data_IF_900030717323
#
_entry.id   IF_900030717323
#
_cell.length_a   1.000
_cell.length_b   1.000
_cell.length_c   1.000
_cell.angle_alpha   90.00
_cell.angle_beta   90.00
_cell.angle_gamma   90.00
#
_symmetry.space_group_name_H-M   'P 1'
#
loop_
_entity.id
_entity.type
_entity.pdbx_description
1 polymer ?
#
# COMPACT_ATOMS: atom_id res chain seq x y z
N UNK A 1 24.27 -2.20 -7.27
CA UNK A 1 24.15 -2.16 -6.14
C UNK A 1 25.64 -0.68 -5.54
N UNK A 2 26.85 -0.79 -6.41
CA UNK A 2 27.56 0.64 -5.84
C UNK A 2 27.02 1.63 -6.55
N UNK A 3 26.32 2.15 -7.16
CA UNK A 3 25.31 3.17 -7.71
C UNK A 3 24.54 3.91 -6.47
N UNK A 4 23.57 2.83 -6.34
CA UNK A 4 22.23 2.56 -5.47
C UNK A 4 23.52 3.39 -3.51
N UNK A 5 24.46 2.62 -3.23
CA UNK A 5 24.73 3.22 -1.99
C UNK A 5 25.64 4.52 -2.59
N UNK A 6 26.40 4.57 -3.72
CA UNK A 6 27.03 6.18 -4.10
C UNK A 6 26.03 6.71 -3.65
N UNK A 7 24.86 6.91 -4.50
CA UNK A 7 23.89 8.11 -3.96
C UNK A 7 22.59 8.14 -3.05
N UNK A 8 23.05 7.15 -2.14
CA UNK A 8 22.05 6.89 -1.13
C UNK A 8 20.16 6.71 -1.37
N UNK A 9 20.41 5.52 -2.72
CA UNK A 9 18.68 5.84 -2.82
C UNK A 9 18.31 4.35 -2.24
N UNK A 10 17.26 4.53 -2.31
CA UNK A 10 16.36 3.79 -2.44
C UNK A 10 16.04 2.32 -3.47
N UNK A 11 15.69 0.99 -3.24
CA UNK A 11 15.55 -0.28 -4.30
C UNK A 11 14.78 -0.89 -4.33
N UNK A 12 13.84 -0.83 -5.82
CA UNK A 12 12.66 -2.04 -5.84
C UNK A 12 13.48 -3.33 -6.18
N UNK A 13 13.76 -4.06 -5.11
CA UNK A 13 14.49 -5.38 -6.14
C UNK A 13 13.07 -6.58 -5.94
N UNK A 14 13.03 -6.99 -7.67
CA UNK A 14 11.60 -8.14 -7.67
C UNK A 14 12.61 -9.36 -7.60
N UNK A 15 11.57 -10.45 -6.35
CA UNK A 15 11.77 -11.87 -6.14
C UNK A 15 12.21 -12.34 -7.06
N UNK A 16 12.72 -12.63 -7.73
CA UNK A 16 12.64 -13.25 -9.19
C UNK A 16 13.95 -13.53 -9.62
N UNK A 17 14.30 -14.77 -10.00
CA UNK A 17 15.78 -15.56 -10.46
C UNK A 17 15.96 -15.49 -11.76
N UNK A 18 16.95 -16.11 -12.28
CA UNK A 18 17.15 -16.84 -13.71
C UNK A 18 16.19 -17.19 -13.95
N UNK A 19 15.50 -18.69 -13.32
CA UNK A 19 15.01 -19.93 -13.65
C UNK A 19 13.46 -19.64 -13.85
N UNK A 20 12.97 -17.98 -13.82
CA UNK A 20 11.86 -17.56 -13.83
C UNK A 20 11.07 -17.22 -12.32
N UNK A 21 9.51 -17.11 -13.09
CA UNK A 21 8.42 -16.74 -11.85
C UNK A 21 8.09 -17.56 -11.12
N UNK A 22 8.82 -18.34 -9.91
CA UNK A 22 8.16 -19.26 -9.21
C UNK A 22 6.75 -19.04 -8.56
N UNK A 23 5.91 -19.61 -8.34
CA UNK A 23 4.70 -19.82 -8.11
C UNK A 23 4.65 -19.98 -6.32
N UNK A 24 6.00 -20.27 -6.16
CA UNK A 24 5.92 -21.03 -4.53
C UNK A 24 6.15 -19.88 -3.69
N UNK A 25 5.76 -19.66 -2.68
CA UNK A 25 6.51 -18.50 -1.97
C UNK A 25 7.41 -18.90 -1.21
N UNK A 26 8.10 -19.94 -0.52
CA UNK A 26 9.48 -20.22 -0.30
C UNK A 26 10.34 -19.74 -1.26
N UNK A 27 10.14 -20.37 -2.43
CA UNK A 27 11.12 -19.81 -3.61
C UNK A 27 11.63 -18.24 -3.51
N UNK A 28 10.23 -17.38 -3.63
CA UNK A 28 10.26 -15.98 -3.77
C UNK A 28 11.01 -15.57 -2.49
N UNK A 29 10.89 -15.94 -1.12
CA UNK A 29 11.39 -15.75 0.04
C UNK A 29 12.78 -15.83 0.43
N UNK A 30 13.13 -16.81 -0.66
CA UNK A 30 14.80 -17.50 -0.56
C UNK A 30 14.93 -16.30 -1.61
N UNK A 31 15.14 -15.68 -2.77
CA UNK A 31 15.21 -15.26 -3.60
C UNK A 31 15.54 -14.14 -3.01
N UNK A 32 14.19 -13.46 -2.46
CA UNK A 32 14.41 -11.69 -1.14
C UNK A 32 15.69 -12.04 -0.44
N UNK A 33 15.54 -13.34 0.15
CA UNK A 33 16.77 -13.19 1.16
C UNK A 33 17.87 -13.06 0.71
N UNK A 34 18.52 -13.90 -0.81
CA UNK A 34 19.61 -13.54 -1.32
C UNK A 34 19.51 -11.84 -1.48
N UNK A 35 18.61 -11.19 -2.17
CA UNK A 35 19.15 -10.19 -2.47
C UNK A 35 19.29 -8.56 -1.04
N UNK A 36 18.31 -9.12 0.16
CA UNK A 36 18.49 -8.42 1.10
C UNK A 36 19.91 -8.73 1.39
N UNK A 37 20.41 -10.03 1.52
CA UNK A 37 22.02 -10.12 2.30
C UNK A 37 22.83 -9.81 1.26
N UNK A 38 22.54 -9.74 -0.07
CA UNK A 38 23.70 -8.94 -1.40
C UNK A 38 23.67 -7.25 -1.11
N UNK A 39 22.66 -6.96 -0.94
CA UNK A 39 22.69 -5.26 -0.89
C UNK A 39 23.26 -5.18 0.66
N UNK A 40 23.30 -5.73 1.96
CA UNK A 40 23.75 -5.82 3.12
C UNK A 40 25.08 -5.84 3.14
N UNK A 41 26.00 -6.48 2.10
CA UNK A 41 27.25 -6.61 1.62
C UNK A 41 28.18 -5.44 1.02
N UNK A 42 27.25 -4.70 0.34
CA UNK A 42 27.11 -3.31 -0.17
C UNK A 42 26.94 -2.05 0.89
N UNK A 43 26.46 -2.69 2.16
CA UNK A 43 26.51 -1.23 2.96
C UNK A 43 25.73 -0.46 2.58
N UNK A 44 24.36 -1.11 2.04
CA UNK A 44 22.57 -0.69 1.78
C UNK A 44 21.51 -0.98 3.07
N UNK A 45 21.37 -0.07 3.81
CA UNK A 45 20.58 -0.74 5.31
C UNK A 45 19.33 -1.57 4.52
N UNK A 46 18.49 -2.17 5.00
CA UNK A 46 17.52 -2.69 4.76
C UNK A 46 16.19 -2.36 5.02
N UNK A 47 16.09 -1.16 5.41
CA UNK A 47 14.78 0.07 5.03
C UNK A 47 14.84 0.36 3.24
N UNK A 48 16.11 0.71 2.93
CA UNK A 48 16.18 1.13 1.65
C UNK A 48 16.14 -0.02 0.59
N UNK A 49 15.69 -1.25 0.55
CA UNK A 49 15.38 -2.35 0.00
C UNK A 49 13.87 -2.55 0.22
N UNK A 50 12.76 -2.82 -1.32
CA UNK A 50 11.95 -2.57 -0.85
C UNK A 50 11.71 -4.29 -2.18
N UNK A 51 11.23 -5.29 -1.00
CA UNK A 51 10.96 -6.40 -1.86
C UNK A 51 9.66 -6.15 -2.91
N UNK A 52 9.52 -6.49 -4.00
CA UNK A 52 8.70 -6.94 -5.07
C UNK A 52 8.32 -8.20 -5.50
N UNK A 53 7.18 -8.93 -4.41
CA UNK A 53 6.77 -10.31 -4.96
C UNK A 53 6.39 -10.58 -6.45
N UNK A 54 6.29 -9.25 -7.34
CA UNK A 54 5.97 -9.56 -8.64
C UNK A 54 4.12 -9.75 -8.96
N UNK A 55 3.20 -8.79 -8.48
CA UNK A 55 1.99 -9.33 -8.44
C UNK A 55 1.32 -9.82 -9.87
N UNK A 56 0.67 -10.86 -10.15
CA UNK A 56 0.35 -11.48 -11.09
C UNK A 56 -1.01 -11.18 -11.27
N UNK A 57 -1.69 -11.62 -12.71
CA UNK A 57 -2.99 -11.17 -13.32
C UNK A 57 -4.13 -12.34 -12.92
N UNK A 58 -4.90 -11.95 -11.55
CA UNK A 58 -6.07 -12.44 -11.01
C UNK A 58 -7.26 -13.03 -11.72
N UNK A 59 -6.95 -12.76 -12.71
CA UNK A 59 -8.09 -13.43 -13.98
C UNK A 59 -7.41 -14.61 -14.58
N UNK A 60 -5.77 -14.71 -14.18
CA UNK A 60 -5.21 -15.77 -15.24
C UNK A 60 -4.95 -17.09 -14.34
N UNK A 61 -4.70 -16.96 -12.54
CA UNK A 61 -4.29 -17.36 -11.14
C UNK A 61 -4.81 -17.42 -10.03
N UNK A 62 -6.07 -17.97 -10.35
CA UNK A 62 -7.15 -18.05 -9.24
C UNK A 62 -6.73 -17.45 -7.67
N UNK A 63 -5.37 -18.17 -7.43
CA UNK A 63 -5.17 -17.96 -6.11
C UNK A 63 -3.63 -16.86 -5.55
N UNK A 64 -3.28 -16.18 -7.06
CA UNK A 64 -2.68 -14.89 -7.10
C UNK A 64 -2.70 -13.91 -6.07
N UNK A 65 -3.68 -13.84 -5.53
CA UNK A 65 -4.18 -12.89 -4.21
C UNK A 65 -3.11 -13.18 -2.86
N UNK A 66 -3.92 -14.25 -2.79
CA UNK A 66 -3.96 -15.15 -1.45
C UNK A 66 -2.10 -15.47 -1.39
N UNK A 67 -1.22 -15.77 -2.35
CA UNK A 67 -0.24 -16.19 -2.27
C UNK A 67 0.91 -14.65 -2.19
N UNK A 68 0.12 -13.62 -2.91
CA UNK A 68 1.47 -12.52 -2.73
C UNK A 68 0.98 -11.82 -1.85
N UNK A 69 -0.34 -11.87 -0.74
CA UNK A 69 -0.49 -11.61 0.56
C UNK A 69 0.63 -12.14 1.76
N UNK A 70 0.53 -13.85 1.49
CA UNK A 70 1.28 -14.42 1.89
C UNK A 70 3.00 -14.28 1.95
N UNK A 71 3.36 -13.50 0.80
CA UNK A 71 4.74 -13.47 0.80
C UNK A 71 4.79 -11.85 1.05
N UNK A 72 3.83 -11.14 0.97
CA UNK A 72 4.17 -9.93 1.94
C UNK A 72 4.16 -9.54 3.40
N UNK A 73 3.39 -10.50 4.07
CA UNK A 73 3.63 -10.48 5.22
C UNK A 73 4.85 -11.33 5.79
N UNK A 74 5.28 -11.98 4.84
CA UNK A 74 6.18 -12.88 5.41
C UNK A 74 7.68 -11.53 5.35
N UNK A 75 7.76 -11.14 4.52
CA UNK A 75 8.63 -10.14 4.22
C UNK A 75 8.46 -9.19 5.39
N UNK A 76 7.69 -8.71 5.59
CA UNK A 76 7.60 -7.88 6.76
C UNK A 76 7.65 -8.79 8.28
N UNK A 77 7.21 -9.94 8.39
CA UNK A 77 7.34 -10.57 9.28
C UNK A 77 8.57 -11.16 9.80
N UNK A 78 9.17 -11.68 9.05
CA UNK A 78 10.33 -12.74 8.69
C UNK A 78 12.04 -11.94 8.30
N UNK A 79 11.57 -11.06 7.20
CA UNK A 79 13.13 -10.59 6.83
C UNK A 79 13.39 -8.95 7.04
N UNK A 80 11.83 -8.53 7.63
CA UNK A 80 12.14 -7.18 8.13
C UNK A 80 12.24 -5.86 7.48
N UNK A 81 11.61 -5.78 5.68
CA UNK A 81 11.81 -5.75 5.24
C UNK A 81 11.06 -4.59 4.59
N UNK A 82 10.65 -3.72 3.80
CA UNK A 82 10.11 -3.07 3.13
C UNK A 82 9.57 -3.88 1.55
N UNK A 83 8.04 -3.82 1.35
CA UNK A 83 7.71 -4.40 -0.05
C UNK A 83 6.83 -3.16 -0.78
N UNK A 84 7.29 -3.13 -2.24
CA UNK A 84 6.43 -2.53 -3.10
C UNK A 84 5.58 -3.72 -3.90
N UNK A 85 4.62 -2.80 -4.63
CA UNK A 85 4.04 -3.70 -5.86
C UNK A 85 3.33 -3.05 -6.79
N UNK A 86 3.06 -3.52 -8.10
CA UNK A 86 2.14 -3.01 -9.34
C UNK A 86 0.97 -3.25 -8.72
N UNK A 87 -0.07 -2.07 -8.11
CA UNK A 87 -1.25 -2.44 -7.86
C UNK A 87 -2.17 -3.05 -8.63
N UNK A 88 -1.87 -2.05 -9.94
CA UNK A 88 -3.00 -2.43 -11.23
C UNK A 88 -2.47 -3.88 -11.97
N UNK A 89 -1.57 -4.39 -11.74
CA UNK A 89 -0.81 -5.90 -12.19
C UNK A 89 -2.37 -6.66 -11.97
N UNK A 90 -2.56 -7.13 -10.77
CA UNK A 90 -3.54 -7.77 -10.11
C UNK A 90 -4.92 -7.82 -11.37
N UNK A 91 -5.76 -6.90 -11.48
CA UNK A 91 -6.58 -6.75 -12.25
C UNK A 91 -6.22 -6.68 -14.23
N UNK A 92 -4.89 -7.02 -14.47
CA UNK A 92 -5.33 -7.00 -16.00
C UNK A 92 -5.58 -8.05 -16.66
N UNK A 93 -6.43 -7.96 -17.44
CA UNK A 93 -7.26 -8.46 -18.60
C UNK A 93 -8.80 -8.01 -17.97
N UNK A 94 -9.49 -7.52 -16.72
CA UNK A 94 -10.35 -7.70 -16.12
C UNK A 94 -10.99 -6.49 -16.47
N UNK A 95 -12.59 -6.49 -16.19
CA UNK A 95 -13.47 -5.04 -16.47
C UNK A 95 -13.26 -4.52 -15.10
N UNK A 96 -13.86 -3.68 -14.99
CA UNK A 96 -13.92 -2.72 -13.51
C UNK A 96 -12.98 -2.69 -12.68
N UNK A 97 -11.83 -2.62 -13.35
CA UNK A 97 -10.50 -2.47 -12.66
C UNK A 97 -10.62 -1.61 -11.25
N UNK A 98 -10.94 -0.41 -10.88
CA UNK A 98 -10.87 0.30 -10.50
C UNK A 98 -11.66 -0.24 -8.61
N UNK A 99 -12.55 -0.75 -8.37
CA UNK A 99 -12.89 -1.23 -7.03
C UNK A 99 -11.71 -2.53 -6.87
N UNK A 100 -11.63 -3.26 -7.79
CA UNK A 100 -10.73 -4.53 -7.64
C UNK A 100 -9.82 -3.97 -7.15
N UNK A 101 -8.66 -2.98 -7.74
CA UNK A 101 -7.21 -2.53 -7.36
C UNK A 101 -7.33 -1.66 -5.91
N UNK A 102 -7.98 -1.14 -5.90
CA UNK A 102 -8.52 -0.75 -4.37
C UNK A 102 -9.01 -1.44 -3.48
N UNK A 103 -9.62 -3.17 -3.88
CA UNK A 103 -9.70 -3.94 -2.63
C UNK A 103 -8.40 -4.64 -2.51
N UNK A 104 -8.18 -4.81 -3.67
CA UNK A 104 -6.13 -5.40 -3.90
C UNK A 104 -5.54 -4.77 -3.16
N UNK A 105 -5.31 -3.48 -3.13
CA UNK A 105 -4.57 -2.61 -1.80
C UNK A 105 -5.00 -2.82 -0.55
N UNK A 106 -5.97 -2.76 -0.42
CA UNK A 106 -6.79 -2.44 1.07
C UNK A 106 -6.24 -3.37 1.47
N UNK A 107 -6.15 -5.36 1.04
CA UNK A 107 -5.81 -6.46 1.35
C UNK A 107 -4.56 -6.83 1.84
N UNK A 108 -3.71 -6.00 1.07
CA UNK A 108 -2.32 -5.57 0.85
C UNK A 108 -1.50 -5.34 2.00
N UNK A 109 -2.26 -3.88 2.40
CA UNK A 109 -2.20 -3.22 3.33
C UNK A 109 -2.49 -3.85 4.58
N UNK A 110 -3.05 -4.32 4.83
CA UNK A 110 -3.61 -5.47 6.12
C UNK A 110 -2.80 -6.49 6.08
N UNK A 111 -1.64 -7.14 5.26
CA UNK A 111 -1.05 -8.09 5.03
C UNK A 111 0.46 -7.63 5.25
N UNK A 112 0.77 -6.36 5.44
CA UNK A 112 1.97 -5.55 5.51
C UNK A 112 2.55 -4.81 4.31
N UNK A 113 1.70 -4.52 3.59
CA UNK A 113 2.14 -3.76 2.42
C UNK A 113 3.18 -2.82 2.83
N UNK A 114 4.15 -2.28 2.50
CA UNK A 114 4.81 -0.78 2.99
C UNK A 114 4.50 0.33 1.36
N UNK A 115 4.13 0.00 0.77
CA UNK A 115 4.46 0.81 -0.86
C UNK A 115 3.80 0.13 -1.95
N UNK A 116 3.19 0.97 -2.34
CA UNK A 116 2.80 0.45 -4.03
C UNK A 116 2.95 1.40 -5.15
N UNK A 117 3.05 1.34 -6.53
CA UNK A 117 2.77 1.82 -7.60
C UNK A 117 1.61 1.62 -8.44
N UNK A 118 0.80 2.79 -8.08
CA UNK A 118 -0.90 2.89 -8.29
C UNK A 118 -1.30 4.25 -8.84
N UNK A 119 -2.20 4.59 -9.49
CA UNK A 119 -2.77 5.96 -9.47
C UNK A 119 -3.54 6.68 -8.50
N UNK A 120 -3.23 7.70 -7.53
CA UNK A 120 -3.29 7.97 -6.16
C UNK A 120 -4.11 9.19 -6.55
N UNK A 121 -4.86 9.15 -7.51
CA UNK A 121 -5.94 10.28 -8.07
C UNK A 121 -7.04 9.53 -8.34
N UNK A 122 -7.06 8.53 -8.27
CA UNK A 122 -7.96 7.47 -8.71
C UNK A 122 -8.93 7.29 -7.56
N UNK A 123 -10.66 6.95 -7.30
CA UNK A 123 -11.43 7.29 -6.48
C UNK A 123 -11.10 6.06 -5.69
N UNK A 124 -11.41 5.07 -6.34
CA UNK A 124 -11.40 3.41 -5.51
C UNK A 124 -10.49 3.37 -5.03
N UNK A 125 -9.04 3.92 -5.50
CA UNK A 125 -8.05 3.53 -5.04
C UNK A 125 -7.30 4.44 -3.75
N UNK A 126 -7.94 5.55 -3.95
CA UNK A 126 -7.53 6.66 -2.72
C UNK A 126 -8.58 6.05 -1.99
N UNK A 127 -10.03 6.33 -1.98
CA UNK A 127 -10.52 6.27 -0.70
C UNK A 127 -10.40 4.75 -0.24
N UNK A 128 -10.01 3.34 -0.81
CA UNK A 128 -9.72 1.99 -0.43
C UNK A 128 -8.19 2.22 1.22
N UNK A 129 -7.29 3.20 0.52
CA UNK A 129 -6.19 3.42 1.00
C UNK A 129 -6.43 4.18 2.31
N UNK A 130 -7.25 4.92 2.09
CA UNK A 130 -7.76 6.12 3.85
C UNK A 130 -8.33 5.02 4.10
N UNK A 131 -9.29 4.14 3.76
CA UNK A 131 -10.08 3.52 4.46
C UNK A 131 -9.35 2.36 5.32
N UNK A 132 -8.19 1.54 4.76
CA UNK A 132 -6.74 0.74 5.29
C UNK A 132 -6.07 1.58 6.55
N UNK A 133 -6.19 2.74 6.10
CA UNK A 133 -5.20 3.39 7.35
C UNK A 133 -5.98 3.94 8.11
N UNK A 134 -7.16 3.98 8.64
CA UNK A 134 -8.23 4.04 9.45
C UNK A 134 -7.86 2.20 9.87
N UNK A 135 -8.62 1.45 9.42
CA UNK A 135 -8.45 -0.42 9.79
C UNK A 135 -6.51 -0.91 10.63
N UNK A 136 -5.94 -0.07 9.91
CA UNK A 136 -4.91 -0.59 10.78
C UNK A 136 -4.26 0.52 11.51
N UNK A 137 -4.83 1.59 12.16
CA UNK A 137 -4.58 2.92 13.01
C UNK A 137 -3.76 3.71 12.93
N UNK A 138 -3.67 4.22 11.48
CA UNK A 138 -2.44 4.47 10.84
C UNK A 138 -3.21 6.54 10.40
N UNK A 139 -4.69 6.38 10.78
CA UNK A 139 -5.36 7.33 10.77
C UNK A 139 -5.75 7.86 12.11
N UNK A 140 -5.18 8.63 13.35
CA UNK A 140 -5.11 9.04 14.26
C UNK A 140 -6.65 9.80 14.35
N UNK A 141 -7.73 9.27 15.36
CA UNK A 141 -9.06 9.75 15.08
C UNK A 141 -9.74 9.85 13.96
N UNK A 142 -9.30 9.20 13.04
CA UNK A 142 -10.13 9.38 11.82
C UNK A 142 -10.08 10.85 11.12
N UNK A 143 -9.39 11.22 11.67
CA UNK A 143 -9.20 12.52 11.13
C UNK A 143 -9.13 12.95 9.82
N UNK A 144 -8.01 12.29 8.79
CA UNK A 144 -8.21 12.33 7.48
C UNK A 144 -9.65 12.03 7.06
N UNK A 145 -10.12 10.45 7.50
CA UNK A 145 -10.90 10.05 6.95
C UNK A 145 -12.42 11.02 7.03
N UNK A 146 -12.62 11.39 7.92
CA UNK A 146 -13.78 12.72 8.09
C UNK A 146 -13.54 13.41 7.41
N UNK A 147 -12.43 14.40 7.66
CA UNK A 147 -12.11 15.32 6.29
C UNK A 147 -12.53 15.30 4.85
N UNK A 148 -11.91 13.96 4.36
CA UNK A 148 -12.84 13.41 2.47
C UNK A 148 -13.78 12.90 2.51
N UNK A 149 -14.55 12.79 3.54
CA UNK A 149 -15.97 11.99 3.89
C UNK A 149 -16.80 13.08 4.27
N UNK A 150 -16.41 14.57 4.71
CA UNK A 150 -17.38 15.12 5.50
C UNK A 150 -18.39 15.60 4.67
N UNK A 151 -20.09 15.56 4.89
CA UNK A 151 -21.14 15.89 3.76
C UNK A 151 -21.03 17.58 4.08
N UNK A 152 -21.18 18.16 2.54
CA UNK A 152 -21.41 19.81 2.79
C UNK A 152 -22.37 20.35 3.42
N UNK A 153 -21.76 20.80 4.71
CA UNK A 153 -22.91 21.64 5.38
C UNK A 153 -24.17 22.41 4.69
N UNK A 154 -25.42 22.54 4.85
CA UNK A 154 -26.20 22.91 4.33
C UNK A 154 -25.98 24.34 4.65
N UNK A 155 -26.08 25.20 3.26
CA UNK A 155 -26.33 26.64 3.28
C UNK A 155 -27.10 27.16 4.79
N UNK A 156 -26.72 27.48 5.29
CA UNK A 156 -27.60 28.69 6.38
C UNK A 156 -27.57 28.58 7.93
N UNK A 157 -26.93 26.91 8.18
CA UNK A 157 -26.23 26.62 10.02
C UNK A 157 -24.95 27.58 10.36
N UNK A 158 -24.42 28.02 9.49
CA UNK A 158 -23.18 28.21 10.28
C UNK A 158 -23.39 30.26 10.75
N UNK A 159 -24.72 30.63 10.60
CA UNK A 159 -25.27 32.32 10.70
C UNK A 159 -25.91 31.91 11.66
N UNK A 160 -26.18 30.93 12.11
CA UNK A 160 -27.66 30.45 13.16
C UNK A 160 -26.82 30.94 14.51
N UNK A 161 -25.75 30.03 14.81
CA UNK A 161 -25.27 30.11 16.04
C UNK A 161 -24.66 31.11 16.59
N UNK A 162 -23.82 31.75 15.81
CA UNK A 162 -23.27 33.20 15.95
C UNK A 162 -24.66 34.59 15.92
N UNK A 163 -25.72 34.02 15.90
CA UNK A 163 -27.05 34.84 15.83
C UNK A 163 -27.80 34.85 17.27
N UNK A 164 -27.58 33.83 17.71
CA UNK A 164 -28.15 33.16 18.86
C UNK A 164 -27.22 33.59 20.19
N UNK A 165 -26.04 33.24 19.96
CA UNK A 165 -24.90 33.95 20.91
C UNK A 165 -25.13 35.54 21.23
N UNK A 166 -25.17 36.36 20.46
CA UNK A 166 -24.92 37.82 20.34
C UNK A 166 -26.44 38.38 20.99
N UNK A 167 -27.54 37.71 20.68
CA UNK A 167 -28.72 37.81 21.34
C UNK A 167 -29.32 37.54 23.09
N UNK A 168 -28.22 36.71 23.12
CA UNK A 168 -28.06 35.95 24.91
C UNK A 168 -27.31 36.99 25.85
N UNK A 169 -26.09 37.59 25.05
CA UNK A 169 -25.30 38.53 25.61
C UNK A 169 -25.66 39.68 25.58
N UNK A 170 -26.90 40.48 24.99
CA UNK A 170 -27.48 41.55 25.02
C UNK A 170 -29.12 41.67 25.88
N UNK A 171 -29.62 40.84 26.94
CA UNK A 171 -30.77 40.39 27.19
C UNK A 171 -30.51 40.70 28.60
#
# INVERSE_FOLDING_TARGET
LPLIKKYGAAVIAISNDETGISEDPEVRLAVARKIIERAQDHGIPREDVLIDPLVMPIGAMRYAGRQVFEIVRRCREELKVNTCCGASNVSFGLPNRGPLNGTFLAMAIGAGLTSAITNPIEEHIKTAIMAADVMNGNDENCLNWIMANRPPQPEGEAASGARRERRMRRG
#
